data_IF_273908280254
#
_entry.id   IF_273908280254
#
_cell.length_a   1.000
_cell.length_b   1.000
_cell.length_c   1.000
_cell.angle_alpha   90.00
_cell.angle_beta   90.00
_cell.angle_gamma   90.00
#
_symmetry.space_group_name_H-M   'P 1'
#
loop_
_entity.id
_entity.type
_entity.pdbx_description
1 polymer ?
#
# COMPACT_ATOMS: atom_id res chain seq x y z
N UNK A 1 81.24 -32.73 -73.55
CA UNK A 1 81.60 -32.42 -71.69
C UNK A 1 80.36 -32.59 -71.66
N UNK A 2 79.35 -33.90 -71.13
CA UNK A 2 79.53 -34.57 -69.98
C UNK A 2 77.91 -33.62 -69.16
N UNK A 3 77.02 -34.28 -69.28
CA UNK A 3 75.65 -34.67 -68.32
C UNK A 3 75.68 -35.50 -67.34
N UNK A 4 76.29 -34.89 -66.46
CA UNK A 4 76.52 -35.48 -65.39
C UNK A 4 76.66 -34.83 -64.21
N UNK A 5 75.74 -33.72 -63.48
CA UNK A 5 75.72 -33.39 -61.67
C UNK A 5 73.92 -32.74 -61.53
N UNK A 6 72.97 -33.60 -62.21
CA UNK A 6 71.83 -33.45 -61.66
C UNK A 6 71.33 -34.13 -60.58
N UNK A 7 71.88 -34.64 -60.03
CA UNK A 7 72.32 -35.35 -58.69
C UNK A 7 72.82 -35.00 -56.84
N UNK A 8 73.80 -34.13 -56.97
CA UNK A 8 74.56 -33.82 -55.82
C UNK A 8 74.42 -31.95 -55.79
N UNK A 9 73.19 -31.42 -55.67
CA UNK A 9 72.68 -30.66 -54.38
C UNK A 9 71.50 -30.71 -53.88
N UNK A 10 71.30 -32.18 -53.47
CA UNK A 10 70.45 -32.22 -52.48
C UNK A 10 71.09 -32.45 -51.26
N UNK A 11 71.17 -31.25 -50.32
CA UNK A 11 71.39 -31.94 -48.98
C UNK A 11 71.74 -30.26 -48.24
N UNK A 12 71.30 -29.28 -48.80
CA UNK A 12 70.71 -28.15 -47.48
C UNK A 12 69.80 -27.03 -48.09
N UNK A 13 69.24 -27.33 -47.02
CA UNK A 13 68.34 -26.23 -46.79
C UNK A 13 66.39 -26.85 -47.67
N UNK A 14 66.58 -27.79 -47.26
CA UNK A 14 64.81 -27.67 -46.71
C UNK A 14 64.80 -27.07 -45.50
N UNK A 15 64.06 -26.56 -45.15
CA UNK A 15 63.87 -26.09 -43.94
C UNK A 15 63.69 -24.24 -43.66
N UNK A 16 63.24 -23.42 -45.13
CA UNK A 16 62.63 -22.46 -44.96
C UNK A 16 61.29 -22.70 -44.98
N UNK A 17 60.47 -23.01 -43.64
CA UNK A 17 59.45 -23.23 -43.33
C UNK A 17 59.17 -22.16 -43.59
N UNK A 18 57.70 -21.78 -44.47
CA UNK A 18 56.68 -21.17 -44.25
C UNK A 18 56.24 -20.74 -43.32
N UNK A 19 56.50 -19.44 -42.35
CA UNK A 19 56.29 -19.40 -41.06
C UNK A 19 54.48 -18.76 -41.10
N UNK A 20 53.56 -19.90 -40.86
CA UNK A 20 52.07 -19.49 -40.49
C UNK A 20 51.81 -18.93 -39.37
N UNK A 21 51.36 -17.40 -39.16
CA UNK A 21 51.19 -16.96 -37.93
C UNK A 21 49.97 -17.65 -37.39
N UNK A 22 50.49 -18.49 -36.55
CA UNK A 22 49.71 -18.93 -35.86
C UNK A 22 48.65 -18.10 -34.68
N UNK A 23 47.56 -18.28 -34.83
CA UNK A 23 46.39 -17.08 -34.33
C UNK A 23 46.82 -17.14 -32.73
N UNK A 24 47.76 -15.78 -32.00
CA UNK A 24 47.99 -16.02 -30.88
C UNK A 24 46.64 -16.24 -29.65
N UNK A 25 46.72 -17.55 -29.36
CA UNK A 25 45.32 -17.67 -28.18
C UNK A 25 45.16 -16.90 -27.55
N UNK A 26 44.12 -16.17 -27.56
CA UNK A 26 43.51 -15.24 -26.61
C UNK A 26 43.45 -16.05 -25.22
N UNK A 27 44.72 -15.57 -24.05
CA UNK A 27 44.57 -16.20 -22.94
C UNK A 27 42.70 -16.08 -22.35
N UNK A 28 42.15 -16.77 -21.94
CA UNK A 28 40.58 -16.65 -21.43
C UNK A 28 41.46 -15.71 -19.95
N UNK A 29 41.30 -14.38 -19.81
CA UNK A 29 41.12 -14.24 -18.12
C UNK A 29 40.29 -14.71 -17.43
N UNK A 30 40.62 -15.61 -16.14
CA UNK A 30 39.78 -16.23 -15.45
C UNK A 30 39.46 -15.45 -14.56
N UNK A 31 38.21 -14.99 -14.09
CA UNK A 31 37.86 -14.53 -12.58
C UNK A 31 38.48 -14.45 -11.60
N UNK A 32 39.41 -13.65 -11.48
CA UNK A 32 39.62 -13.41 -9.67
C UNK A 32 38.79 -14.18 -8.59
N UNK A 33 37.10 -13.99 -8.70
CA UNK A 33 36.27 -14.59 -7.94
C UNK A 33 35.82 -15.42 -8.27
N UNK A 34 36.02 -16.54 -7.03
CA UNK A 34 35.76 -18.27 -7.60
C UNK A 34 34.03 -18.13 -7.68
N UNK A 35 33.80 -18.44 -9.37
CA UNK A 35 32.38 -18.52 -9.64
C UNK A 35 31.27 -19.19 -8.95
N UNK A 36 31.83 -19.78 -7.47
CA UNK A 36 30.84 -20.61 -6.52
C UNK A 36 30.94 -19.77 -5.18
N UNK A 37 31.28 -18.71 -5.51
CA UNK A 37 31.65 -18.13 -3.89
C UNK A 37 29.60 -18.21 -3.41
N UNK A 38 30.09 -18.94 -1.58
CA UNK A 38 28.79 -18.89 -1.13
C UNK A 38 28.36 -17.26 -0.61
N UNK A 39 28.83 -16.37 -0.62
CA UNK A 39 28.61 -14.74 -0.52
C UNK A 39 27.81 -14.32 -1.58
N UNK A 40 27.63 -15.00 -2.69
CA UNK A 40 26.63 -14.24 -3.82
C UNK A 40 25.43 -14.83 -3.78
N UNK A 41 25.76 -16.21 -3.52
CA UNK A 41 24.43 -17.12 -3.31
C UNK A 41 23.63 -16.88 -1.78
N UNK A 42 24.22 -16.40 -0.94
CA UNK A 42 23.76 -15.64 0.43
C UNK A 42 23.46 -14.42 -0.30
N UNK A 43 23.73 -13.11 -0.82
CA UNK A 43 23.59 -11.78 -1.38
C UNK A 43 22.11 -11.98 -1.73
N UNK A 44 22.18 -13.18 -2.61
CA UNK A 44 21.33 -13.26 -3.34
C UNK A 44 19.53 -13.73 -2.51
N UNK A 45 19.83 -14.78 -1.68
CA UNK A 45 19.14 -15.35 -0.78
C UNK A 45 18.69 -14.06 0.18
N UNK A 46 19.39 -13.06 0.57
CA UNK A 46 19.19 -11.94 1.36
C UNK A 46 18.51 -11.08 0.92
N UNK A 47 18.75 -10.53 -0.71
CA UNK A 47 17.58 -9.42 -1.69
C UNK A 47 16.24 -10.51 -1.79
N UNK A 48 16.24 -11.69 -1.79
CA UNK A 48 14.86 -12.51 -1.92
C UNK A 48 14.29 -11.84 -0.62
N UNK A 49 14.73 -12.57 0.68
CA UNK A 49 14.00 -12.20 1.97
C UNK A 49 13.57 -10.42 1.98
N UNK A 50 14.55 -9.48 1.76
CA UNK A 50 14.31 -8.36 2.02
C UNK A 50 13.17 -8.16 1.07
N UNK A 51 13.29 -8.48 -0.14
CA UNK A 51 12.03 -8.08 -1.38
C UNK A 51 11.00 -9.17 -0.93
N UNK A 52 10.94 -9.89 -0.50
CA UNK A 52 9.32 -10.99 0.16
C UNK A 52 8.86 -9.80 1.29
N UNK A 53 9.85 -9.44 2.31
CA UNK A 53 9.04 -8.92 3.74
C UNK A 53 8.85 -7.69 3.22
N UNK A 54 9.12 -6.73 2.45
CA UNK A 54 8.94 -5.50 1.85
C UNK A 54 7.35 -5.64 1.29
N UNK A 55 7.04 -6.43 0.09
CA UNK A 55 6.46 -6.82 -0.64
C UNK A 55 4.53 -6.92 0.31
N UNK A 56 5.29 -7.96 1.26
CA UNK A 56 4.57 -8.70 2.34
C UNK A 56 4.12 -6.96 3.19
N UNK A 57 4.82 -6.48 3.43
CA UNK A 57 4.61 -5.41 4.68
C UNK A 57 3.86 -4.22 3.39
N UNK A 58 3.99 -3.79 2.47
CA UNK A 58 3.79 -2.88 1.31
C UNK A 58 2.17 -3.68 1.14
N UNK A 59 1.54 -4.90 1.08
CA UNK A 59 0.63 -5.54 1.04
C UNK A 59 -0.06 -5.08 2.19
N UNK A 60 -0.12 -5.85 3.67
CA UNK A 60 -0.28 -5.59 4.87
C UNK A 60 -0.75 -4.19 5.06
N UNK A 61 0.36 -2.97 5.12
CA UNK A 61 0.20 -1.49 4.87
C UNK A 61 -1.24 -1.15 4.03
N UNK A 62 -1.51 -1.65 2.88
CA UNK A 62 -2.32 -0.94 2.25
C UNK A 62 -4.02 -1.90 2.34
N UNK A 63 -3.86 -3.01 2.64
CA UNK A 63 -5.18 -3.69 3.22
C UNK A 63 -5.63 -2.69 4.97
N UNK A 64 -4.44 -2.28 5.60
CA UNK A 64 -4.98 -1.85 6.16
C UNK A 64 -5.30 -0.39 5.96
N UNK A 65 -4.71 0.06 5.72
CA UNK A 65 -5.00 1.88 4.99
C UNK A 65 -6.52 2.01 3.80
N UNK A 66 -6.45 0.71 2.83
CA UNK A 66 -7.97 0.52 2.13
C UNK A 66 -9.10 0.29 3.60
N UNK A 67 -9.06 -0.34 4.45
CA UNK A 67 -9.99 -0.47 5.46
C UNK A 67 -10.35 0.63 6.24
N UNK A 68 -9.44 1.37 6.89
CA UNK A 68 -9.38 2.60 7.21
C UNK A 68 -9.64 3.55 6.34
N UNK A 69 -10.05 3.98 5.25
CA UNK A 69 -10.20 4.80 4.69
C UNK A 69 -11.86 4.28 4.56
N UNK A 70 -12.41 2.94 4.63
CA UNK A 70 -13.88 2.79 4.24
C UNK A 70 -14.49 3.19 5.93
N UNK A 71 -13.91 2.87 7.05
CA UNK A 71 -14.50 3.14 8.20
C UNK A 71 -14.09 5.18 8.68
N UNK A 72 -13.53 5.58 7.57
CA UNK A 72 -13.43 7.19 7.44
C UNK A 72 -14.34 7.82 7.30
N UNK A 73 -15.17 6.75 5.60
CA UNK A 73 -15.76 6.94 5.15
C UNK A 73 -17.23 6.97 5.69
N UNK A 74 -17.43 5.80 6.76
CA UNK A 74 -19.03 5.64 7.23
C UNK A 74 -18.78 6.80 8.39
N UNK A 75 -17.73 7.38 8.76
CA UNK A 75 -17.76 8.14 10.06
C UNK A 75 -17.89 9.63 9.45
N UNK A 76 -17.40 9.88 8.56
CA UNK A 76 -17.56 11.05 7.78
C UNK A 76 -19.08 10.99 7.10
N UNK A 77 -19.75 10.34 6.96
CA UNK A 77 -20.87 9.99 6.52
C UNK A 77 -22.47 11.14 7.65
N UNK A 78 -22.03 10.93 8.54
CA UNK A 78 -23.16 11.00 9.46
C UNK A 78 -22.75 12.43 9.95
N UNK A 79 -23.89 13.26 10.02
CA UNK A 79 -24.02 14.53 10.36
C UNK A 79 -25.49 14.36 11.26
N UNK A 80 -25.02 15.31 12.58
CA UNK A 80 -25.82 15.48 14.00
C UNK A 80 -26.58 16.69 13.77
N UNK A 81 -27.46 17.10 13.37
CA UNK A 81 -28.23 18.20 13.77
C UNK A 81 -28.71 18.43 15.43
N UNK A 82 -28.33 19.57 16.04
CA UNK A 82 -28.66 19.97 17.30
C UNK A 82 -29.59 21.35 17.83
N UNK A 83 -30.66 20.77 17.97
CA UNK A 83 -31.41 21.85 18.39
C UNK A 83 -31.14 21.91 19.82
N UNK A 84 -30.91 23.38 20.78
CA UNK A 84 -31.31 23.67 21.78
C UNK A 84 -32.34 24.34 22.40
N UNK A 85 -33.14 24.03 23.45
CA UNK A 85 -34.09 24.29 23.90
C UNK A 85 -33.66 25.90 24.03
N UNK A 86 -34.65 26.54 23.93
CA UNK A 86 -35.18 28.17 24.04
C UNK A 86 -36.94 28.27 24.29
N UNK A 87 -36.45 29.23 25.11
CA UNK A 87 -38.18 29.72 25.51
C UNK A 87 -38.96 30.02 24.73
N UNK A 88 -39.97 29.91 24.11
CA UNK A 88 -41.70 30.02 23.19
C UNK A 88 -41.07 29.04 22.30
N UNK A 89 -40.10 28.38 22.14
CA UNK A 89 -40.02 27.56 21.14
C UNK A 89 -40.45 26.13 20.97
N UNK A 90 -41.32 25.27 20.12
CA UNK A 90 -42.23 24.39 19.98
C UNK A 90 -41.09 23.25 19.70
N UNK A 91 -40.74 22.79 20.52
CA UNK A 91 -39.40 22.06 20.06
C UNK A 91 -39.87 20.07 19.38
N UNK A 92 -41.23 20.03 18.94
CA UNK A 92 -41.67 18.61 18.18
C UNK A 92 -41.56 19.71 16.78
N UNK A 93 -42.26 20.97 16.60
CA UNK A 93 -42.08 21.51 15.53
C UNK A 93 -41.00 21.79 14.88
N UNK A 94 -40.05 22.22 15.71
CA UNK A 94 -38.72 22.74 15.45
C UNK A 94 -38.07 21.37 15.12
N UNK A 95 -38.15 20.22 15.47
CA UNK A 95 -37.42 18.73 14.99
C UNK A 95 -38.00 18.30 13.80
N UNK A 96 -39.24 18.46 13.61
CA UNK A 96 -39.94 18.00 12.05
C UNK A 96 -39.69 18.35 11.19
N UNK A 97 -39.55 19.75 11.35
CA UNK A 97 -39.02 21.05 9.91
C UNK A 97 -37.48 21.01 9.77
N UNK A 98 -36.52 21.12 11.35
CA UNK A 98 -35.29 20.65 10.78
C UNK A 98 -35.26 19.18 9.72
N UNK A 99 -35.78 17.80 10.49
CA UNK A 99 -35.73 16.95 9.60
C UNK A 99 -36.46 16.68 8.26
N UNK A 100 -37.32 17.62 7.86
CA UNK A 100 -37.90 17.41 6.71
C UNK A 100 -36.66 18.46 5.32
N UNK A 101 -36.39 19.61 6.04
CA UNK A 101 -34.87 20.78 5.77
C UNK A 101 -33.87 19.54 5.53
N UNK A 102 -33.69 18.94 6.38
CA UNK A 102 -32.38 18.20 5.93
C UNK A 102 -32.68 16.82 4.95
N UNK A 103 -33.40 16.55 4.63
CA UNK A 103 -34.13 15.10 4.19
C UNK A 103 -34.32 15.90 2.64
N UNK A 104 -34.79 16.92 2.40
CA UNK A 104 -34.34 17.69 0.97
C UNK A 104 -33.04 17.82 0.59
N UNK A 105 -32.00 18.27 1.27
CA UNK A 105 -30.74 18.08 0.80
C UNK A 105 -30.22 16.65 -0.06
N UNK A 106 -29.12 16.92 -1.45
CA UNK A 106 -28.96 16.01 -1.93
C UNK A 106 -28.03 15.46 -1.47
N UNK A 107 -27.59 14.24 -1.44
CA UNK A 107 -26.73 12.87 -0.46
C UNK A 107 -27.23 13.13 0.29
N UNK A 108 -28.42 13.07 1.05
CA UNK A 108 -29.03 12.72 2.31
C UNK A 108 -29.76 11.44 1.83
N UNK A 109 -29.69 10.51 3.00
CA UNK A 109 -30.32 9.24 3.00
C UNK A 109 -31.45 9.09 4.00
N UNK A 110 -31.28 9.35 4.61
CA UNK A 110 -32.26 9.39 5.73
C UNK A 110 -32.21 10.68 6.76
N UNK A 111 -33.06 10.77 8.17
CA UNK A 111 -33.16 11.47 8.95
C UNK A 111 -34.13 10.98 9.90
N UNK A 112 -33.18 10.47 11.51
CA UNK A 112 -33.40 9.90 12.49
C UNK A 112 -33.67 11.27 13.44
N UNK A 113 -34.99 11.38 14.27
CA UNK A 113 -35.16 12.15 15.31
C UNK A 113 -34.75 11.26 16.36
N UNK A 114 -33.93 12.02 17.05
CA UNK A 114 -33.34 11.03 18.64
C UNK A 114 -34.69 11.06 19.46
N UNK A 115 -35.67 10.28 20.58
CA UNK A 115 -36.46 10.27 21.03
C UNK A 115 -35.56 10.59 22.61
N UNK A 116 -36.29 11.11 23.38
CA UNK A 116 -35.93 11.38 24.68
C UNK A 116 -35.73 10.27 25.17
N UNK A 117 -35.95 9.42 25.66
CA UNK A 117 -35.47 7.98 25.78
C UNK A 117 -34.52 7.32 25.79
N UNK A 118 -33.69 7.60 24.36
CA UNK A 118 -32.64 7.26 23.90
C UNK A 118 -31.89 8.12 24.79
N UNK A 119 -32.13 9.26 24.75
CA UNK A 119 -31.27 10.52 25.04
C UNK A 119 -30.78 10.29 26.46
N UNK A 120 -31.92 9.77 27.21
CA UNK A 120 -31.64 9.36 28.82
C UNK A 120 -30.47 8.29 28.65
N UNK A 121 -30.86 7.16 28.23
CA UNK A 121 -29.73 6.29 27.45
C UNK A 121 -28.48 6.37 27.71
N UNK A 122 -27.68 7.61 26.98
CA UNK A 122 -26.63 8.04 25.92
C UNK A 122 -26.46 8.02 27.36
N UNK A 123 -27.01 9.30 28.07
CA UNK A 123 -26.42 9.86 29.42
C UNK A 123 -26.50 9.09 30.95
N UNK A 124 -27.07 7.92 30.57
CA UNK A 124 -27.13 7.16 32.43
C UNK A 124 -25.70 6.56 32.83
N UNK A 125 -24.73 6.35 31.90
CA UNK A 125 -23.62 5.62 32.16
C UNK A 125 -22.73 6.87 33.11
N UNK A 126 -23.24 8.19 32.77
CA UNK A 126 -22.38 9.39 33.31
C UNK A 126 -23.41 9.61 34.17
N UNK A 127 -24.55 9.90 34.64
CA UNK A 127 -24.91 10.98 35.17
C UNK A 127 -25.80 9.76 36.20
N UNK A 128 -26.15 9.06 35.96
CA UNK A 128 -26.68 7.47 36.76
C UNK A 128 -27.90 7.56 35.97
N UNK A 129 -28.86 6.09 36.90
CA UNK A 129 -30.18 5.68 36.27
C UNK A 129 -30.68 6.48 37.29
N UNK A 130 -31.93 6.50 36.83
CA UNK A 130 -33.49 7.69 36.95
C UNK A 130 -33.77 9.18 37.12
N UNK A 131 -32.58 9.44 35.81
CA UNK A 131 -32.62 10.82 35.57
C UNK A 131 -33.71 11.40 34.69
N UNK A 132 -34.16 12.09 35.40
CA UNK A 132 -35.66 13.26 34.41
C UNK A 132 -35.13 14.35 33.72
N UNK A 133 -34.66 13.85 32.27
CA UNK A 133 -34.44 14.28 30.87
C UNK A 133 -35.17 15.60 31.47
N UNK A 134 -36.47 15.95 31.47
CA UNK A 134 -37.00 16.79 30.98
C UNK A 134 -36.66 17.93 32.06
N UNK A 135 -36.46 17.75 33.03
CA UNK A 135 -35.65 18.85 33.98
C UNK A 135 -34.47 19.69 33.66
N UNK A 136 -33.79 18.86 32.67
CA UNK A 136 -32.72 19.50 31.96
C UNK A 136 -32.72 20.14 30.93
N UNK A 137 -31.49 21.09 30.38
CA UNK A 137 -31.90 21.97 29.36
C UNK A 137 -30.71 21.15 28.11
N UNK A 138 -31.29 19.23 28.13
CA UNK A 138 -30.79 19.01 26.89
C UNK A 138 -30.94 19.40 25.69
N UNK A 139 -29.83 19.27 24.41
CA UNK A 139 -30.20 19.65 23.36
C UNK A 139 -30.77 18.48 22.35
N UNK A 140 -32.33 18.32 21.64
CA UNK A 140 -32.88 17.22 21.00
C UNK A 140 -31.90 17.26 19.66
N UNK A 141 -31.56 15.96 19.25
CA UNK A 141 -30.27 15.53 18.27
C UNK A 141 -31.45 14.92 17.06
N UNK A 142 -30.90 14.98 15.65
CA UNK A 142 -31.09 14.78 14.86
C UNK A 142 -30.16 14.21 13.79
N UNK A 143 -30.03 12.92 13.40
CA UNK A 143 -29.06 11.91 13.12
C UNK A 143 -29.36 11.85 11.24
N UNK A 144 -28.77 12.69 10.49
CA UNK A 144 -28.78 12.65 9.23
C UNK A 144 -27.79 11.15 8.68
N UNK A 145 -27.91 10.78 7.68
CA UNK A 145 -27.11 9.35 7.12
C UNK A 145 -27.30 9.68 5.56
#
# INVERSE_FOLDING_TARGET
MTELSAEHFVEREQDAEATEAKPRAQRRMAPIVPAQNIAGRALVLVIAIMTFLSCLTFGAVTLVRDTASVWENQISREATIQIKPVEGLDMEAALTQASQIAGEFPGVKATRIIDREATARLLEPWLGSGLNIDELPVPRLIIVT
#
